data_IF_112914404647
#
_entry.id   IF_112914404647
#
_cell.length_a   1.000
_cell.length_b   1.000
_cell.length_c   1.000
_cell.angle_alpha   90.00
_cell.angle_beta   90.00
_cell.angle_gamma   90.00
#
_symmetry.space_group_name_H-M   'P 1'
#
loop_
_entity.id
_entity.type
_entity.pdbx_description
1 polymer ?
#
# COMPACT_ATOMS: atom_id res chain seq x y z
N UNK A 1 -17.98 -7.81 -14.28
CA UNK A 1 -17.63 -7.22 -14.90
C UNK A 1 -15.89 -7.64 -15.19
N UNK A 2 -15.78 -8.05 -16.52
CA UNK A 2 -14.31 -8.84 -16.50
C UNK A 2 -13.19 -8.42 -16.22
N UNK A 3 -12.97 -9.02 -15.36
CA UNK A 3 -10.86 -9.67 -14.57
C UNK A 3 -10.63 -9.61 -16.43
N UNK A 4 -9.76 -8.23 -16.48
CA UNK A 4 -8.73 -8.40 -17.79
C UNK A 4 -7.85 -8.38 -17.19
N UNK A 5 -7.01 -10.00 -17.84
CA UNK A 5 -6.53 -11.24 -17.22
C UNK A 5 -4.63 -10.17 -17.13
N UNK A 6 -4.92 -9.35 -16.28
CA UNK A 6 -3.35 -8.60 -15.65
C UNK A 6 -3.27 -9.15 -14.46
N UNK A 7 -1.40 -10.09 -14.57
CA UNK A 7 -0.59 -10.08 -13.22
C UNK A 7 -0.08 -8.71 -12.84
N UNK A 8 -0.09 -8.84 -11.87
CA UNK A 8 0.19 -7.88 -10.37
C UNK A 8 1.38 -8.65 -9.53
N UNK A 9 2.60 -8.15 -9.73
CA UNK A 9 3.11 -8.55 -9.13
C UNK A 9 3.98 -7.66 -7.91
N UNK A 10 4.11 -8.33 -6.87
CA UNK A 10 4.89 -7.95 -5.51
C UNK A 10 5.98 -8.18 -5.07
N UNK A 11 6.76 -7.26 -4.92
CA UNK A 11 8.47 -7.68 -5.05
C UNK A 11 8.14 -7.45 -3.27
N UNK A 12 9.45 -7.81 -2.58
CA UNK A 12 9.90 -7.80 -1.46
C UNK A 12 11.55 -6.25 -1.44
N UNK A 13 11.30 -6.11 -0.29
CA UNK A 13 12.38 -4.52 -0.86
C UNK A 13 13.37 -4.89 -1.56
N UNK A 14 13.85 -3.86 -2.83
CA UNK A 14 14.96 -4.02 -3.42
C UNK A 14 16.07 -3.88 -3.48
N UNK A 15 16.80 -3.19 -2.11
CA UNK A 15 18.02 -2.72 -1.74
C UNK A 15 18.97 -3.44 -1.64
N UNK A 16 18.48 -5.10 -0.63
CA UNK A 16 19.74 -5.77 -0.20
C UNK A 16 19.94 -7.12 -1.46
N UNK A 17 18.81 -7.47 -1.84
CA UNK A 17 18.51 -8.59 -2.73
C UNK A 17 17.53 -7.87 -3.86
N UNK A 18 17.89 -7.20 -4.81
CA UNK A 18 17.08 -6.80 -6.03
C UNK A 18 16.67 -8.22 -6.38
N UNK A 19 15.61 -8.15 -6.85
CA UNK A 19 14.99 -9.66 -7.79
C UNK A 19 14.22 -9.00 -8.69
N UNK A 20 14.02 -7.42 -9.21
CA UNK A 20 13.30 -6.40 -10.50
C UNK A 20 14.36 -7.27 -11.38
N UNK A 21 15.35 -7.22 -11.69
CA UNK A 21 16.22 -7.59 -12.75
C UNK A 21 15.75 -9.18 -13.33
N UNK A 22 15.92 -10.00 -12.59
CA UNK A 22 15.66 -11.53 -12.69
C UNK A 22 13.79 -11.69 -12.98
N UNK A 23 13.30 -10.60 -12.42
CA UNK A 23 11.47 -11.18 -12.57
C UNK A 23 11.77 -10.05 -14.26
N UNK A 24 12.36 -9.20 -14.99
CA UNK A 24 11.98 -8.64 -15.30
C UNK A 24 12.20 -9.57 -16.73
N UNK A 25 13.62 -10.02 -16.85
CA UNK A 25 13.84 -11.26 -18.00
C UNK A 25 12.61 -12.48 -17.69
N UNK A 26 12.30 -12.55 -16.39
CA UNK A 26 10.99 -13.74 -16.60
C UNK A 26 9.86 -13.33 -17.22
N UNK A 27 9.19 -12.38 -17.42
CA UNK A 27 8.21 -11.52 -17.89
C UNK A 27 7.89 -11.50 -19.03
N UNK A 28 8.87 -11.95 -19.71
CA UNK A 28 9.17 -11.53 -21.49
C UNK A 28 8.41 -10.64 -21.98
N UNK A 29 8.40 -9.21 -21.46
CA UNK A 29 7.55 -8.26 -22.00
C UNK A 29 8.04 -7.82 -23.40
N UNK A 30 6.75 -7.31 -23.87
CA UNK A 30 6.61 -6.72 -25.42
C UNK A 30 8.02 -5.37 -25.72
N UNK A 31 8.60 -5.43 -27.00
CA UNK A 31 9.44 -4.04 -26.49
C UNK A 31 8.55 -3.03 -26.17
N UNK A 32 9.03 -2.17 -26.18
CA UNK A 32 8.93 -0.60 -25.54
C UNK A 32 8.92 0.11 -24.21
N UNK A 33 9.14 1.07 -23.65
CA UNK A 33 9.44 1.36 -22.81
C UNK A 33 8.80 1.13 -21.51
N UNK A 34 9.22 0.87 -20.25
CA UNK A 34 8.63 0.35 -18.92
C UNK A 34 8.23 1.62 -18.13
N UNK A 35 7.32 2.20 -17.87
CA UNK A 35 6.55 3.08 -17.35
C UNK A 35 7.00 2.85 -15.82
N UNK A 36 7.61 3.61 -15.10
CA UNK A 36 7.91 3.99 -13.53
C UNK A 36 7.31 4.83 -12.96
N UNK A 37 7.05 4.49 -11.90
CA UNK A 37 6.27 5.33 -11.21
C UNK A 37 7.09 5.64 -9.68
N UNK A 38 8.24 6.56 -9.71
CA UNK A 38 9.45 7.16 -8.41
C UNK A 38 8.82 7.96 -7.64
N UNK A 39 7.09 8.81 -7.47
CA UNK A 39 6.67 10.01 -6.44
C UNK A 39 6.87 9.57 -5.42
N UNK A 40 6.80 8.18 -4.51
CA UNK A 40 7.67 8.09 -3.37
C UNK A 40 8.91 8.95 -2.58
N UNK A 41 9.66 8.72 -3.91
CA UNK A 41 11.56 9.26 -3.96
C UNK A 41 10.97 10.84 -3.37
N UNK A 42 9.85 11.96 -3.69
CA UNK A 42 10.07 13.33 -3.75
C UNK A 42 10.92 13.93 -4.54
N UNK A 43 11.50 14.73 -4.01
CA UNK A 43 12.67 15.79 -4.59
C UNK A 43 14.22 14.48 -5.04
N UNK A 44 14.06 13.36 -4.67
CA UNK A 44 14.94 12.70 -5.47
C UNK A 44 14.19 11.56 -7.26
N UNK A 45 12.86 12.37 -7.48
CA UNK A 45 12.15 11.35 -8.16
C UNK A 45 12.69 11.72 -9.56
N UNK A 46 13.03 10.93 -10.59
CA UNK A 46 13.99 10.12 -11.62
C UNK A 46 15.52 10.13 -11.35
N UNK A 47 15.95 10.05 -10.32
CA UNK A 47 17.16 9.66 -9.78
C UNK A 47 17.19 7.95 -9.51
N UNK A 48 17.41 7.76 -11.11
CA UNK A 48 16.65 6.01 -11.38
C UNK A 48 17.36 5.38 -12.23
N UNK A 49 19.01 5.56 -11.90
CA UNK A 49 20.15 4.94 -12.93
C UNK A 49 20.48 3.14 -12.68
N UNK A 50 20.04 3.08 -10.94
CA UNK A 50 20.29 2.01 -10.90
C UNK A 50 19.03 1.48 -10.95
N UNK A 51 18.10 1.74 -11.24
CA UNK A 51 16.30 1.10 -11.28
C UNK A 51 16.38 0.52 -12.89
N UNK A 52 16.91 1.59 -13.85
CA UNK A 52 16.70 1.52 -15.34
C UNK A 52 17.93 0.66 -15.77
N UNK A 53 19.30 0.52 -14.93
CA UNK A 53 19.56 -0.69 -14.78
C UNK A 53 19.18 -2.12 -14.82
N UNK A 54 18.14 -1.98 -13.87
CA UNK A 54 17.59 -3.43 -13.53
C UNK A 54 16.84 -3.52 -14.88
N UNK A 55 15.95 -2.80 -15.54
CA UNK A 55 15.21 -2.83 -16.41
C UNK A 55 15.63 -2.81 -17.69
N UNK A 56 16.94 -2.97 -18.19
CA UNK A 56 17.71 -2.94 -19.34
C UNK A 56 17.53 -1.48 -20.02
N UNK A 57 17.83 -0.31 -19.31
CA UNK A 57 17.94 0.98 -20.10
C UNK A 57 16.48 1.52 -20.80
N UNK A 58 15.38 0.74 -20.59
CA UNK A 58 14.17 0.89 -20.72
C UNK A 58 12.78 1.62 -19.80
N UNK A 59 13.86 2.04 -18.63
CA UNK A 59 13.15 3.00 -17.92
C UNK A 59 12.24 4.35 -18.25
N UNK A 60 11.06 4.80 -17.91
CA UNK A 60 10.71 5.95 -18.51
C UNK A 60 9.84 6.25 -17.66
N UNK A 61 10.47 7.20 -16.42
CA UNK A 61 9.87 7.39 -14.82
C UNK A 61 8.41 8.75 -15.51
N UNK A 62 7.56 8.30 -14.78
CA UNK A 62 6.25 9.54 -15.36
C UNK A 62 6.21 10.65 -14.09
N UNK A 63 6.91 10.71 -13.78
CA UNK A 63 7.67 12.13 -12.76
C UNK A 63 6.26 12.38 -12.35
N UNK A 64 5.54 11.71 -11.73
CA UNK A 64 3.78 12.08 -11.22
C UNK A 64 4.31 12.98 -9.54
N UNK A 65 5.42 13.15 -9.09
CA UNK A 65 5.65 14.31 -7.90
C UNK A 65 6.20 15.76 -8.79
N UNK A 66 6.95 15.22 -9.64
CA UNK A 66 7.00 16.63 -10.77
C UNK A 66 5.61 17.22 -11.22
N UNK A 67 5.05 16.39 -11.73
CA UNK A 67 3.83 16.97 -12.35
C UNK A 67 2.81 17.28 -11.43
N UNK A 68 2.85 16.84 -9.92
CA UNK A 68 1.82 17.77 -9.17
C UNK A 68 2.61 18.79 -8.84
N UNK A 69 3.53 19.08 -8.87
CA UNK A 69 4.07 20.14 -8.29
C UNK A 69 3.75 21.15 -9.49
N UNK A 70 3.33 21.20 -10.81
CA UNK A 70 3.05 21.75 -11.92
C UNK A 70 1.85 22.14 -11.65
N UNK A 71 0.54 21.37 -11.52
CA UNK A 71 -0.51 21.18 -11.33
C UNK A 71 -0.86 22.25 -10.29
N UNK A 72 -0.20 22.28 -8.80
CA UNK A 72 -0.04 22.95 -7.82
C UNK A 72 0.09 24.43 -7.82
N UNK A 73 1.17 24.61 -9.03
CA UNK A 73 1.46 26.35 -9.65
C UNK A 73 0.91 26.82 -10.09
N UNK A 74 0.14 26.20 -11.18
CA UNK A 74 -0.67 26.21 -12.57
C UNK A 74 -2.13 26.55 -11.99
N UNK A 75 -2.73 26.00 -10.79
CA UNK A 75 -3.89 25.58 -10.35
C UNK A 75 -3.99 26.04 -8.94
N UNK A 76 -3.66 27.03 -8.03
CA UNK A 76 -4.02 27.91 -6.73
C UNK A 76 -5.12 27.53 -5.87
N UNK A 77 -6.20 27.76 -6.75
CA UNK A 77 -7.42 27.35 -6.19
C UNK A 77 -7.57 25.82 -6.03
N UNK A 78 -7.13 24.96 -6.34
CA UNK A 78 -6.93 23.68 -6.85
C UNK A 78 -6.05 23.19 -5.50
N UNK A 79 -4.70 23.77 -5.59
CA UNK A 79 -3.58 23.93 -4.39
C UNK A 79 -4.03 24.05 -2.97
N UNK A 80 -5.13 25.10 -2.60
CA UNK A 80 -5.90 25.43 -1.72
C UNK A 80 -6.85 24.73 -0.87
N UNK A 81 -7.66 24.73 -1.85
CA UNK A 81 -8.53 23.73 -1.45
C UNK A 81 -7.92 21.54 -1.21
N UNK A 82 -6.92 21.33 -1.55
CA UNK A 82 -6.05 20.39 -1.54
C UNK A 82 -5.43 20.07 -0.08
N UNK A 83 -4.49 21.31 -0.05
CA UNK A 83 -4.34 21.50 1.20
C UNK A 83 -5.00 21.58 2.40
N UNK A 84 -6.69 21.89 2.47
CA UNK A 84 -7.30 22.32 3.27
C UNK A 84 -7.64 20.71 3.41
N UNK A 85 -8.02 19.90 2.21
CA UNK A 85 -8.30 18.25 2.82
C UNK A 85 -7.28 17.93 3.07
N UNK A 86 -5.81 18.02 2.58
CA UNK A 86 -4.35 17.29 3.50
C UNK A 86 -4.56 17.94 5.18
N UNK A 87 -4.98 19.21 5.43
CA UNK A 87 -4.98 19.16 6.91
C UNK A 87 -6.16 18.26 7.35
N UNK A 88 -7.30 18.58 6.80
CA UNK A 88 -8.38 18.00 7.91
C UNK A 88 -8.08 16.18 8.27
N UNK A 89 -7.38 15.46 6.65
CA UNK A 89 -7.18 14.33 6.87
C UNK A 89 -6.05 14.10 8.35
N UNK A 90 -4.89 14.85 7.98
CA UNK A 90 -4.00 14.88 9.58
C UNK A 90 -4.39 15.17 10.62
N UNK A 91 -5.71 15.83 10.76
CA UNK A 91 -6.13 15.92 11.97
C UNK A 91 -7.44 14.38 12.40
N UNK A 92 -8.27 13.86 11.45
CA UNK A 92 -8.92 12.97 11.61
C UNK A 92 -7.78 11.65 11.94
N UNK A 93 -6.76 11.96 11.84
CA UNK A 93 -5.61 10.43 11.73
C UNK A 93 -4.98 10.96 13.48
N UNK A 94 -4.75 12.07 13.61
CA UNK A 94 -4.68 12.38 14.89
C UNK A 94 -5.18 11.84 16.09
N UNK A 95 -6.33 12.21 15.76
CA UNK A 95 -7.93 11.75 16.54
C UNK A 95 -8.30 10.33 16.41
N UNK A 96 -7.74 9.06 15.63
CA UNK A 96 -7.56 8.19 15.80
C UNK A 96 -6.45 7.05 16.07
N UNK A 97 -4.97 7.66 15.73
CA UNK A 97 -3.67 7.32 16.49
C UNK A 97 -4.01 7.62 18.58
N UNK A 98 -4.82 8.78 19.10
CA UNK A 98 -5.07 8.93 20.24
C UNK A 98 -6.18 7.60 20.66
N UNK A 99 -7.36 7.72 19.79
CA UNK A 99 -8.38 6.24 20.59
C UNK A 99 -7.12 5.18 19.77
N UNK A 100 -6.56 4.48 19.29
CA UNK A 100 -5.91 3.59 18.51
C UNK A 100 -4.82 2.98 19.97
N UNK A 101 -4.26 3.87 20.41
CA UNK A 101 -3.50 3.92 21.39
C UNK A 101 -3.84 3.11 22.72
N UNK A 102 -5.28 3.07 23.46
CA UNK A 102 -6.00 3.11 24.25
C UNK A 102 -6.53 1.47 24.12
N UNK A 103 -7.07 1.48 22.91
CA UNK A 103 -7.93 0.08 21.91
C UNK A 103 -6.56 -0.50 22.28
N UNK A 104 -5.94 -0.45 21.32
CA UNK A 104 -4.06 -2.02 21.33
C UNK A 104 -3.91 -1.86 22.64
N UNK A 105 -4.06 -0.75 23.37
CA UNK A 105 -3.18 -1.24 24.73
C UNK A 105 -4.57 -2.02 25.33
N UNK A 106 -5.89 -2.51 25.50
CA UNK A 106 -6.50 -3.21 26.15
C UNK A 106 -6.83 -4.22 25.26
N UNK A 107 -6.61 -4.51 24.20
CA UNK A 107 -6.11 -5.52 23.44
C UNK A 107 -5.21 -6.55 23.83
N UNK A 108 -4.13 -6.16 23.74
CA UNK A 108 -2.43 -6.18 24.61
C UNK A 108 -3.16 -6.90 25.57
N UNK A 109 -3.47 -6.44 26.93
CA UNK A 109 -3.73 -6.78 28.40
C UNK A 109 -4.87 -7.66 28.31
N UNK A 110 -5.28 -7.81 27.71
CA UNK A 110 -7.21 -8.63 27.23
C UNK A 110 -6.17 -10.10 26.69
N UNK A 111 -5.48 -10.06 25.97
CA UNK A 111 -4.55 -11.34 25.03
C UNK A 111 -3.72 -12.00 26.49
N UNK A 112 -2.84 -11.31 27.30
CA UNK A 112 -2.15 -11.69 28.14
C UNK A 112 -3.01 -12.25 29.66
N UNK A 113 -4.31 -11.98 29.57
CA UNK A 113 -4.98 -11.86 31.09
C UNK A 113 -4.92 -13.24 31.27
N UNK A 114 -4.74 -13.59 32.61
CA UNK A 114 -4.74 -15.05 33.04
C UNK A 114 -6.78 -15.44 33.77
N UNK A 115 -6.78 -16.43 33.42
CA UNK A 115 -8.26 -16.89 33.97
C UNK A 115 -8.59 -17.94 33.40
N UNK A 116 -10.33 -17.85 33.49
CA UNK A 116 -11.32 -19.23 33.04
C UNK A 116 -11.37 -18.69 31.05
N UNK A 117 -11.05 -19.44 30.46
CA UNK A 117 -10.59 -19.63 29.36
C UNK A 117 -12.42 -19.26 28.60
N UNK A 118 -13.24 -20.00 28.72
CA UNK A 118 -14.86 -19.63 28.43
C UNK A 118 -15.23 -17.79 29.00
N UNK A 119 -14.33 -17.54 29.79
CA UNK A 119 -14.54 -15.93 30.21
C UNK A 119 -14.04 -15.08 29.28
N UNK A 120 -12.73 -15.81 28.90
CA UNK A 120 -11.80 -14.74 28.52
C UNK A 120 -11.60 -14.89 27.26
N UNK A 121 -12.12 -15.40 26.40
CA UNK A 121 -12.12 -15.59 24.77
C UNK A 121 -12.89 -15.07 24.33
N UNK A 122 -14.41 -15.20 25.22
CA UNK A 122 -15.35 -13.83 24.46
C UNK A 122 -14.76 -12.62 24.46
N UNK A 123 -14.11 -11.85 25.54
CA UNK A 123 -13.84 -10.76 25.46
C UNK A 123 -12.42 -10.41 25.21
N UNK A 124 -11.93 -11.30 24.60
CA UNK A 124 -10.51 -11.17 23.28
C UNK A 124 -11.03 -10.87 21.91
N UNK A 125 -12.07 -11.44 21.89
CA UNK A 125 -12.98 -11.35 20.42
C UNK A 125 -13.76 -10.38 20.03
N UNK A 126 -14.17 -9.83 21.35
CA UNK A 126 -14.82 -8.50 21.51
C UNK A 126 -13.44 -7.33 21.52
N UNK A 127 -12.80 -7.51 22.51
CA UNK A 127 -11.51 -5.94 22.24
C UNK A 127 -10.83 -6.02 21.15
N UNK A 128 -10.79 -7.45 19.80
CA UNK A 128 -10.32 -7.30 17.84
C UNK A 128 -11.18 -6.63 17.80
N UNK A 129 -12.54 -6.89 17.91
CA UNK A 129 -14.00 -6.19 16.95
C UNK A 129 -14.14 -4.71 16.97
N UNK A 130 -13.88 -3.99 18.72
CA UNK A 130 -13.69 -2.54 18.79
C UNK A 130 -12.64 -2.21 18.04
N UNK A 131 -11.63 -2.92 17.86
CA UNK A 131 -10.46 -1.95 16.70
C UNK A 131 -10.68 -2.29 15.61
N UNK A 132 -11.22 -3.67 14.79
CA UNK A 132 -11.76 -3.38 13.92
C UNK A 132 -12.99 -2.16 13.45
N UNK A 133 -13.55 -2.08 14.45
CA UNK A 133 -14.97 -0.96 14.14
C UNK A 133 -13.90 0.62 14.33
N UNK A 134 -13.12 0.78 15.51
CA UNK A 134 -12.39 2.09 14.89
C UNK A 134 -11.61 2.33 13.70
N UNK A 135 -10.95 1.40 13.49
CA UNK A 135 -10.32 1.49 11.86
C UNK A 135 -11.50 1.67 10.75
N UNK A 136 -12.60 1.05 10.93
CA UNK A 136 -13.57 1.15 9.76
C UNK A 136 -14.20 2.05 9.94
N UNK A 137 -14.36 3.31 11.37
CA UNK A 137 -15.10 4.47 11.78
C UNK A 137 -13.84 5.01 10.70
N UNK A 138 -12.42 4.82 10.78
CA UNK A 138 -11.16 5.86 10.61
C UNK A 138 -11.54 6.16 9.06
N UNK A 139 -11.24 4.90 8.30
CA UNK A 139 -11.37 4.93 7.13
C UNK A 139 -13.12 5.48 6.22
N UNK A 140 -14.24 5.50 7.09
CA UNK A 140 -15.14 6.13 6.59
C UNK A 140 -14.92 7.87 6.57
N UNK A 141 -14.42 7.91 7.73
CA UNK A 141 -14.05 9.30 7.47
C UNK A 141 -13.09 10.23 6.84
N UNK A 142 -12.25 9.97 6.37
CA UNK A 142 -11.63 9.87 5.45
C UNK A 142 -11.82 10.05 4.19
N UNK A 143 -12.65 8.75 3.91
CA UNK A 143 -13.62 8.75 2.82
C UNK A 143 -15.00 9.71 2.33
N UNK A 144 -15.32 9.86 3.37
CA UNK A 144 -16.21 11.32 3.51
C UNK A 144 -15.77 12.55 2.97
N UNK A 145 -14.21 12.83 4.05
CA UNK A 145 -13.79 14.08 3.46
C UNK A 145 -13.20 14.42 1.91
N UNK A 146 -12.53 13.07 1.69
CA UNK A 146 -12.38 12.49 0.03
C UNK A 146 -12.91 13.32 -0.62
N UNK A 147 -14.83 12.22 -0.68
CA UNK A 147 -15.76 12.28 -1.25
C UNK A 147 -16.35 13.67 -1.52
N UNK A 148 -16.14 14.31 -0.39
CA UNK A 148 -16.08 15.79 -0.53
C UNK A 148 -15.58 16.51 -1.30
N UNK A 149 -13.98 16.81 -1.04
CA UNK A 149 -12.96 17.49 -2.04
C UNK A 149 -13.66 16.58 -3.51
N UNK A 150 -13.76 15.29 -3.69
CA UNK A 150 -13.53 15.15 -5.28
C UNK A 150 -14.81 15.28 -6.32
N UNK A 151 -15.74 15.54 -4.87
CA UNK A 151 -17.36 16.31 -5.85
C UNK A 151 -17.26 17.86 -6.15
N UNK A 152 -16.89 18.09 -5.12
CA UNK A 152 -16.52 18.92 -5.43
C UNK A 152 -15.31 20.26 -6.16
N UNK A 153 -14.12 19.61 -6.24
CA UNK A 153 -12.77 20.21 -7.19
C UNK A 153 -13.01 19.31 -8.24
N UNK A 154 -13.81 18.24 -8.65
CA UNK A 154 -13.57 17.47 -9.77
C UNK A 154 -11.95 17.38 -10.33
N UNK A 155 -11.14 16.25 -9.61
CA UNK A 155 -9.77 17.31 -9.81
C UNK A 155 -8.99 16.72 -10.93
N UNK A 156 -10.20 15.42 -11.70
CA UNK A 156 -9.48 14.77 -12.86
C UNK A 156 -10.12 15.44 -14.46
N UNK A 157 -10.86 16.49 -14.00
CA UNK A 157 -11.67 17.79 -14.72
C UNK A 157 -10.53 19.05 -15.15
N UNK A 158 -10.23 18.87 -14.14
CA UNK A 158 -9.13 20.15 -14.15
C UNK A 158 -8.08 20.33 -15.23
N UNK A 159 -8.11 21.24 -15.95
CA UNK A 159 -7.62 21.57 -16.96
C UNK A 159 -6.01 21.26 -17.05
N UNK A 160 -5.14 21.81 -16.27
CA UNK A 160 -4.31 21.19 -15.77
C UNK A 160 -4.05 19.33 -15.48
N UNK A 161 -4.30 18.88 -14.83
CA UNK A 161 -4.58 17.80 -14.45
C UNK A 161 -4.87 16.91 -15.62
N UNK A 162 -6.48 16.97 -16.39
CA UNK A 162 -6.53 16.63 -17.71
C UNK A 162 -5.22 16.50 -18.65
N UNK A 163 -4.66 17.52 -18.58
CA UNK A 163 -3.41 17.69 -19.55
C UNK A 163 -2.48 16.62 -19.52
N UNK A 164 -1.48 16.76 -18.12
CA UNK A 164 -0.94 15.97 -17.70
C UNK A 164 -1.46 14.30 -17.85
N UNK A 165 -2.42 13.92 -17.24
CA UNK A 165 -3.40 12.91 -17.70
C UNK A 165 -3.17 12.53 -19.05
N UNK A 166 -3.40 12.93 -19.27
CA UNK A 166 -2.73 12.21 -21.18
C UNK A 166 -1.96 12.45 -21.43
N UNK A 167 -0.58 13.34 -21.00
CA UNK A 167 0.50 12.33 -21.76
C UNK A 167 1.09 11.71 -21.01
N UNK A 168 0.47 11.22 -19.61
CA UNK A 168 1.30 9.99 -18.81
C UNK A 168 -0.34 8.76 -20.04
N UNK A 169 -1.17 8.82 -20.27
CA UNK A 169 -1.91 8.27 -20.83
C UNK A 169 -0.61 7.72 -22.10
N UNK A 170 -0.60 8.93 -23.28
CA UNK A 170 0.55 8.87 -24.01
C UNK A 170 1.90 7.87 -23.80
N UNK A 171 2.45 7.79 -22.64
CA UNK A 171 3.45 7.35 -22.41
C UNK A 171 2.82 6.01 -21.76
N UNK A 172 2.11 5.84 -21.04
CA UNK A 172 1.40 4.18 -20.89
C UNK A 172 1.12 3.59 -22.21
N UNK A 173 0.75 4.11 -23.12
CA UNK A 173 0.06 3.28 -24.69
C UNK A 173 1.05 2.52 -24.73
N UNK A 174 2.21 3.19 -25.12
CA UNK A 174 3.82 2.42 -25.76
C UNK A 174 3.91 1.36 -24.67
N UNK A 175 3.97 1.73 -23.17
CA UNK A 175 4.53 0.87 -22.50
C UNK A 175 4.03 -0.30 -22.20
N UNK A 176 4.38 -1.96 -21.98
CA UNK A 176 4.01 -2.88 -22.00
C UNK A 176 3.88 -3.29 -20.46
N UNK A 177 4.43 -2.31 -19.14
CA UNK A 177 4.19 -2.79 -17.76
C UNK A 177 4.24 -1.22 -16.94
N UNK A 178 4.14 -1.26 -15.98
CA UNK A 178 4.46 -0.27 -15.10
C UNK A 178 4.76 -0.57 -13.82
N UNK A 179 6.39 -0.22 -13.25
CA UNK A 179 6.56 0.09 -12.35
C UNK A 179 6.54 0.48 -10.69
N UNK A 180 6.06 0.58 -10.20
CA UNK A 180 5.55 1.21 -9.05
C UNK A 180 6.57 1.05 -7.40
N UNK A 181 7.48 2.05 -7.57
CA UNK A 181 8.48 1.74 -6.22
C UNK A 181 8.04 2.03 -5.22
N UNK A 182 9.31 1.47 -4.08
CA UNK A 182 9.39 1.68 -2.62
C UNK A 182 9.33 3.54 -2.93
N UNK A 183 9.01 3.69 -0.76
CA UNK A 183 9.47 5.46 -0.83
C UNK A 183 8.30 5.65 0.30
N UNK A 184 8.24 7.16 0.38
CA UNK A 184 7.17 7.63 1.13
C UNK A 184 5.38 7.11 0.96
N UNK A 185 4.72 6.16 1.05
CA UNK A 185 3.65 6.03 0.67
C UNK A 185 2.41 6.26 0.98
N UNK A 186 2.42 7.74 1.85
CA UNK A 186 1.63 8.59 1.17
C UNK A 186 1.73 9.61 0.46
N UNK A 187 2.87 9.83 -0.02
CA UNK A 187 3.02 10.54 -0.96
C UNK A 187 2.97 10.16 -2.39
N UNK A 188 3.21 8.63 -2.57
CA UNK A 188 2.96 7.84 -3.72
C UNK A 188 1.89 7.56 -4.06
N UNK A 189 0.74 7.45 -2.71
CA UNK A 189 -0.44 7.15 -2.63
C UNK A 189 -1.63 8.18 -2.95
N UNK A 190 -0.92 9.50 -2.81
CA UNK A 190 -1.15 11.08 -3.08
C UNK A 190 -1.19 11.22 -4.43
N UNK A 191 -0.40 10.32 -5.23
CA UNK A 191 0.08 11.39 -6.08
C UNK A 191 -0.35 10.31 -7.39
N UNK A 192 -0.45 9.07 -7.06
CA UNK A 192 -1.15 7.74 -7.69
C UNK A 192 -2.73 7.90 -8.04
N UNK A 193 -3.66 8.71 -7.34
CA UNK A 193 -4.67 8.77 -7.40
C UNK A 193 -4.83 10.62 -7.71
N UNK A 194 -4.39 11.43 -7.68
CA UNK A 194 -4.02 12.65 -7.93
C UNK A 194 -4.45 12.76 -9.81
N UNK A 195 -3.47 11.60 -10.29
CA UNK A 195 -3.32 11.62 -11.56
C UNK A 195 -4.16 10.23 -11.73
N UNK A 196 -5.11 9.48 -11.03
CA UNK A 196 -6.20 8.43 -11.40
C UNK A 196 -5.85 7.05 -12.16
N UNK A 197 -4.34 6.52 -11.65
CA UNK A 197 -3.30 5.73 -12.22
C UNK A 197 -4.16 4.38 -12.11
N UNK A 198 -4.97 4.27 -11.18
CA UNK A 198 -5.90 2.72 -10.99
C UNK A 198 -6.19 2.94 -12.50
N UNK A 199 -7.24 3.66 -12.81
CA UNK A 199 -7.73 3.40 -14.78
C UNK A 199 -6.67 3.26 -15.58
N UNK A 200 -5.56 4.27 -15.36
CA UNK A 200 -4.64 4.59 -16.76
C UNK A 200 -4.03 3.44 -16.36
N UNK A 201 -3.42 2.69 -15.79
CA UNK A 201 -2.95 1.15 -15.75
C UNK A 201 -3.64 0.16 -15.68
N UNK A 202 -5.22 0.24 -16.36
CA UNK A 202 -5.71 -1.24 -16.71
C UNK A 202 -5.26 -2.15 -17.24
N UNK A 203 -4.66 -1.63 -17.99
CA UNK A 203 -4.46 -2.66 -19.26
C UNK A 203 -2.53 -3.08 -18.83
N UNK A 204 -2.02 -2.86 -18.36
CA UNK A 204 -0.70 -3.20 -17.35
C UNK A 204 -0.37 -4.37 -16.53
N UNK A 205 0.70 -5.05 -17.22
CA UNK A 205 1.77 -5.45 -16.48
C UNK A 205 1.85 -4.64 -14.92
N UNK A 206 1.69 -5.08 -13.85
CA UNK A 206 1.99 -4.16 -12.89
C UNK A 206 3.12 -4.67 -11.84
N UNK A 207 4.24 -4.06 -11.66
CA UNK A 207 5.31 -4.50 -10.76
C UNK A 207 5.63 -3.42 -9.59
N UNK A 208 5.55 -3.99 -8.12
CA UNK A 208 5.38 -3.19 -7.38
C UNK A 208 6.20 -3.39 -5.97
N UNK A 209 6.98 -2.62 -5.21
CA UNK A 209 7.42 -3.29 -3.98
C UNK A 209 7.65 -1.83 -2.63
N UNK A 210 7.16 -2.84 -1.59
CA UNK A 210 7.90 -2.13 -0.42
C UNK A 210 6.59 -0.85 -0.51
N UNK A 211 6.64 -0.19 -0.06
CA UNK A 211 5.20 1.18 -0.43
C UNK A 211 4.62 1.03 -1.76
N UNK A 212 5.06 0.98 -2.82
CA UNK A 212 4.28 0.31 -4.07
C UNK A 212 3.26 -0.71 -4.15
N UNK A 213 3.96 -2.23 -3.16
CA UNK A 213 3.22 -2.63 -2.73
C UNK A 213 1.62 -2.84 -1.89
N UNK A 214 2.58 -2.01 -1.04
CA UNK A 214 1.71 -1.39 0.26
C UNK A 214 0.08 -1.13 -0.40
N UNK A 215 0.10 0.63 -1.56
CA UNK A 215 -0.72 1.06 -1.88
C UNK A 215 -1.53 0.32 -2.74
N UNK A 216 -1.35 -0.98 -3.61
CA UNK A 216 -1.85 -1.97 -4.64
C UNK A 216 -3.18 -2.58 -4.16
N UNK A 217 -2.84 -2.65 -2.44
CA UNK A 217 -4.07 -3.46 -1.36
C UNK A 217 -5.24 -2.18 -0.94
N UNK A 218 -6.10 -3.05 -0.91
CA UNK A 218 -7.74 -2.41 -0.20
C UNK A 218 -7.48 -1.33 1.42
N UNK A 219 -6.21 -1.92 1.77
CA UNK A 219 -6.10 -0.70 2.81
C UNK A 219 -4.40 -0.80 3.37
N UNK A 220 -4.10 0.42 3.16
CA UNK A 220 -2.09 1.14 3.68
C UNK A 220 -2.04 0.79 5.17
N UNK A 221 -1.54 -0.39 5.75
CA UNK A 221 -1.29 -0.50 6.71
C UNK A 221 0.36 0.05 7.03
N UNK A 222 1.14 1.01 8.20
CA UNK A 222 2.01 1.24 8.71
C UNK A 222 1.58 0.42 9.80
N UNK A 223 3.05 -0.39 9.65
CA UNK A 223 3.60 -1.16 10.96
C UNK A 223 4.73 -1.37 11.33
N UNK A 224 5.72 -1.06 12.66
CA UNK A 224 6.88 -1.21 13.14
C UNK A 224 6.43 -1.82 14.60
N UNK A 225 6.63 -3.11 15.10
CA UNK A 225 6.49 -3.43 16.39
C UNK A 225 7.33 -2.60 17.62
N UNK A 226 9.14 -2.12 16.73
CA UNK A 226 10.14 -1.62 17.41
C UNK A 226 10.75 -0.40 16.64
N UNK A 227 9.81 0.71 16.74
CA UNK A 227 10.70 2.09 15.89
C UNK A 227 11.47 2.70 17.04
N UNK A 228 12.27 3.80 16.59
CA UNK A 228 12.88 4.34 17.31
C UNK A 228 12.36 4.73 18.64
N UNK A 229 11.62 5.44 18.52
CA UNK A 229 11.07 6.21 19.24
C UNK A 229 9.74 5.14 20.31
N UNK A 230 10.14 3.85 20.54
CA UNK A 230 9.52 3.15 21.22
C UNK A 230 8.46 2.31 21.16
N UNK A 231 7.57 1.54 21.14
CA UNK A 231 7.02 0.47 20.47
C UNK A 231 5.81 0.78 19.76
N UNK A 232 5.67 0.45 18.18
CA UNK A 232 4.53 1.20 18.12
C UNK A 232 2.99 0.70 18.16
N UNK A 233 1.58 1.15 17.47
CA UNK A 233 0.84 0.41 17.03
C UNK A 233 0.66 0.30 15.63
N UNK A 234 0.39 -0.72 14.79
CA UNK A 234 0.02 -0.77 13.59
C UNK A 234 -0.98 0.35 13.12
N UNK A 235 -1.26 0.58 12.57
CA UNK A 235 -1.83 2.16 11.43
C UNK A 235 -2.98 1.79 10.60
N UNK A 236 -4.24 1.83 10.34
CA UNK A 236 -4.64 1.94 9.02
C UNK A 236 -4.38 3.36 8.48
N UNK A 237 -3.78 3.67 7.55
CA UNK A 237 -3.95 5.09 7.04
C UNK A 237 -4.52 5.60 6.21
N UNK A 238 -4.93 4.58 5.24
CA UNK A 238 -5.87 5.28 4.01
C UNK A 238 -6.43 3.66 3.43
N UNK A 239 -7.04 3.90 2.68
CA UNK A 239 -7.25 2.69 1.55
C UNK A 239 -6.48 3.16 0.71
N UNK A 240 -5.90 1.92 0.01
CA UNK A 240 -5.17 1.65 -0.83
C UNK A 240 -6.07 1.97 -2.31
N UNK A 241 -5.32 1.22 -3.31
CA UNK A 241 -5.98 1.43 -4.90
C UNK A 241 -7.04 0.04 -4.94
N UNK A 242 -7.26 -0.79 -4.22
CA UNK A 242 -7.74 -2.24 -4.46
C UNK A 242 -7.34 -2.94 -5.71
N UNK A 243 -6.19 -3.07 -5.86
CA UNK A 243 -6.15 -4.21 -7.11
C UNK A 243 -5.40 -5.95 -6.97
N UNK A 244 -4.97 -5.49 -5.70
CA UNK A 244 -5.18 -6.90 -4.74
C UNK A 244 -6.14 -6.47 -3.60
N UNK A 245 -7.14 -7.02 -3.62
CA UNK A 245 -8.01 -7.22 -2.36
C UNK A 245 -7.57 -8.59 -1.69
N UNK A 246 -7.99 -8.56 -0.54
CA UNK A 246 -8.23 -9.50 0.21
C UNK A 246 -6.75 -9.84 0.58
N UNK A 247 -5.93 -8.60 0.46
CA UNK A 247 -4.38 -8.74 1.01
C UNK A 247 -3.65 -7.55 1.94
N UNK A 248 -3.43 -7.68 3.14
CA UNK A 248 -2.25 -6.52 3.36
C UNK A 248 -1.31 -7.11 3.01
N UNK A 249 -0.41 -6.08 2.59
CA UNK A 249 1.07 -6.36 2.38
C UNK A 249 1.98 -5.82 3.30
N UNK A 250 2.86 -6.53 3.50
CA UNK A 250 3.89 -6.05 4.81
C UNK A 250 5.41 -6.33 4.43
N UNK A 251 5.78 -5.58 3.84
CA UNK A 251 7.32 -5.50 3.15
C UNK A 251 8.41 -5.22 4.29
N UNK A 252 9.45 -5.89 4.04
CA UNK A 252 10.19 -6.05 5.22
C UNK A 252 10.10 -6.47 7.10
N UNK A 253 8.26 -7.19 6.68
CA UNK A 253 7.87 -7.24 8.10
C UNK A 253 8.73 -8.47 8.42
N UNK A 254 9.68 -8.90 8.36
CA UNK A 254 10.34 -10.11 9.23
C UNK A 254 12.01 -8.59 10.13
N UNK A 255 11.69 -7.45 9.76
CA UNK A 255 12.55 -6.72 10.23
C UNK A 255 11.53 -5.82 11.27
N UNK A 256 10.37 -5.56 10.78
CA UNK A 256 9.41 -4.55 11.24
C UNK A 256 8.43 -4.98 12.52
N UNK A 257 8.23 -6.26 12.54
CA UNK A 257 7.22 -7.42 13.73
C UNK A 257 7.89 -8.07 14.55
N UNK A 258 7.50 -7.94 15.67
CA UNK A 258 7.42 -9.87 15.94
C UNK A 258 7.03 -10.50 15.88
N UNK A 259 7.67 -11.35 15.21
CA UNK A 259 6.66 -12.67 14.57
C UNK A 259 6.96 -13.96 15.56
N UNK A 260 7.81 -13.89 16.58
CA UNK A 260 7.68 -15.06 17.83
C UNK A 260 6.17 -14.82 18.97
N UNK A 261 5.92 -13.37 18.66
CA UNK A 261 5.00 -12.69 19.51
C UNK A 261 3.70 -13.16 19.39
N UNK A 262 3.12 -15.12 20.04
CA UNK A 262 2.33 -15.09 18.98
C UNK A 262 0.96 -14.53 19.23
N UNK A 263 0.52 -13.77 20.58
CA UNK A 263 -0.99 -13.25 20.53
C UNK A 263 -0.71 -12.04 19.81
N UNK A 264 0.72 -11.18 19.19
CA UNK A 264 0.26 -10.07 18.69
C UNK A 264 0.72 -10.87 17.12
N UNK A 265 1.10 -11.73 16.77
CA UNK A 265 0.63 -12.09 15.16
C UNK A 265 -1.01 -12.62 15.13
N UNK A 266 -1.91 -13.05 15.71
CA UNK A 266 -2.78 -13.04 16.17
C UNK A 266 -4.04 -12.48 16.22
N UNK A 267 -3.31 -11.38 16.91
CA UNK A 267 -4.47 -10.31 17.08
C UNK A 267 -4.32 -9.26 15.68
N UNK A 268 -2.88 -9.31 15.11
CA UNK A 268 -3.11 -8.38 13.49
C UNK A 268 -3.73 -9.16 12.61
N UNK A 269 -3.21 -10.51 12.52
CA UNK A 269 -4.34 -11.39 11.71
C UNK A 269 -5.81 -11.52 11.81
N UNK A 270 -6.33 -11.13 12.80
CA UNK A 270 -7.64 -11.95 13.43
C UNK A 270 -8.24 -10.11 12.94
N UNK A 271 -7.65 -8.68 13.29
CA UNK A 271 -8.03 -7.41 12.76
C UNK A 271 -7.97 -7.14 11.32
N UNK A 272 -7.55 -7.95 10.68
CA UNK A 272 -7.70 -7.89 9.22
C UNK A 272 -8.06 -8.63 8.44
N UNK A 273 -8.85 -9.64 8.78
CA UNK A 273 -9.68 -10.97 8.42
C UNK A 273 -10.73 -9.91 7.45
N UNK A 274 -11.38 -10.32 6.40
CA UNK A 274 -10.94 -11.70 5.68
C UNK A 274 -9.70 -11.49 5.00
N UNK A 275 -8.93 -10.19 5.00
CA UNK A 275 -8.23 -10.07 4.05
C UNK A 275 -6.58 -10.83 4.37
N UNK A 276 -5.67 -11.62 4.32
CA UNK A 276 -4.57 -12.51 4.22
C UNK A 276 -3.03 -11.13 4.47
N UNK A 277 -2.91 -11.34 5.78
CA UNK A 277 -1.70 -10.45 6.22
C UNK A 277 -0.62 -11.28 5.75
N UNK A 278 0.15 -10.60 4.39
CA UNK A 278 1.81 -11.21 4.06
C UNK A 278 3.08 -10.41 4.31
N UNK A 279 4.10 -11.37 4.76
CA UNK A 279 4.88 -10.86 5.05
C UNK A 279 6.24 -10.97 4.09
N UNK A 280 6.51 -9.87 3.66
CA UNK A 280 7.71 -10.03 2.42
C UNK A 280 9.05 -9.47 3.21
N UNK A 281 10.19 -10.41 3.13
CA UNK A 281 11.67 -9.76 3.15
C UNK A 281 12.37 -9.90 1.94
N UNK A 282 13.53 -9.54 1.74
CA UNK A 282 14.34 -9.43 0.71
C UNK A 282 14.27 -10.83 -0.06
N UNK A 283 14.20 -10.68 -1.39
CA UNK A 283 13.88 -12.05 -2.32
C UNK A 283 12.82 -12.58 -2.82
N UNK A 284 11.91 -11.87 -1.57
CA UNK A 284 10.19 -12.43 -2.10
C UNK A 284 9.65 -12.05 -2.96
N UNK A 285 8.95 -12.82 -3.52
CA UNK A 285 8.01 -12.36 -4.55
C UNK A 285 6.47 -12.87 -4.83
N UNK A 286 5.43 -12.24 -4.74
CA UNK A 286 4.19 -12.68 -5.08
C UNK A 286 3.59 -12.32 -5.96
N UNK A 287 2.80 -13.20 -7.07
CA UNK A 287 2.01 -12.91 -7.87
C UNK A 287 0.72 -13.19 -8.09
N UNK A 288 -0.26 -12.05 -8.24
CA UNK A 288 -2.02 -11.99 -8.26
C UNK A 288 -2.43 -11.99 -9.67
N UNK A 289 -3.45 -12.94 -10.53
CA UNK A 289 -3.26 -13.21 -11.47
C UNK A 289 -4.61 -12.30 -11.62
N UNK A 290 -5.29 -12.13 -10.24
CA UNK A 290 -7.07 -11.54 -11.02
C UNK A 290 -7.59 -12.30 -9.50
N UNK A 291 -7.45 -12.94 -9.72
CA UNK A 291 -8.06 -14.26 -9.14
C UNK A 291 -7.23 -14.89 -8.04
N UNK A 292 -6.25 -15.48 -7.68
CA UNK A 292 -5.03 -16.46 -6.78
C UNK A 292 -3.97 -15.51 -6.84
N UNK A 293 -3.29 -15.80 -5.49
CA UNK A 293 -2.00 -15.11 -5.32
C UNK A 293 -1.47 -16.63 -5.40
N UNK A 294 0.07 -16.58 -5.91
CA UNK A 294 1.16 -17.49 -5.62
C UNK A 294 2.36 -16.55 -5.13
N UNK A 295 3.19 -17.40 -4.98
CA UNK A 295 4.37 -17.19 -3.82
C UNK A 295 5.54 -18.04 -3.95
N UNK A 296 6.44 -17.30 -3.98
CA UNK A 296 7.96 -18.20 -3.71
C UNK A 296 7.93 -18.56 -2.03
N UNK A 297 8.73 -19.61 -1.62
CA UNK A 297 8.92 -20.42 -0.64
C UNK A 297 9.30 -19.69 0.51
N UNK A 298 9.65 -18.19 0.55
CA UNK A 298 10.04 -17.46 1.21
C UNK A 298 8.90 -16.55 1.93
N UNK A 299 8.00 -16.32 1.33
CA UNK A 299 6.76 -15.67 2.07
C UNK A 299 5.96 -16.21 2.74
N UNK A 300 5.97 -15.67 3.79
CA UNK A 300 5.20 -15.80 5.02
C UNK A 300 3.59 -14.87 5.14
N UNK A 301 2.55 -15.74 5.83
CA UNK A 301 1.21 -15.61 6.23
C UNK A 301 1.30 -15.48 7.88
N UNK A 302 0.54 -14.13 8.05
CA UNK A 302 0.45 -14.60 9.56
C UNK A 302 -0.92 -14.81 10.18
N UNK A 303 -0.94 -15.96 10.98
CA UNK A 303 -2.43 -17.24 10.56
C UNK A 303 -3.09 -16.04 12.17
N UNK A 304 -4.46 -16.11 12.42
CA UNK A 304 -5.42 -15.95 13.12
C UNK A 304 -5.06 -16.66 14.39
N UNK A 305 -4.56 -17.95 14.38
CA UNK A 305 -4.29 -18.45 15.92
C UNK A 305 -2.57 -18.46 16.49
N UNK A 306 -2.13 -17.41 15.87
CA UNK A 306 -0.89 -16.49 16.32
C UNK A 306 0.38 -17.25 15.36
N UNK A 307 0.32 -18.26 14.13
CA UNK A 307 0.81 -18.99 13.77
C UNK A 307 1.75 -18.16 12.74
N UNK A 308 2.86 -17.85 12.28
CA UNK A 308 3.29 -18.02 10.97
C UNK A 308 3.49 -19.30 10.19
N UNK A 309 2.86 -18.94 9.05
CA UNK A 309 3.07 -19.83 8.05
C UNK A 309 3.88 -19.65 6.86
N UNK A 310 4.71 -20.33 5.93
CA UNK A 310 5.31 -20.43 5.05
C UNK A 310 4.43 -20.75 3.92
N UNK A 311 3.86 -19.33 2.77
CA UNK A 311 3.08 -19.80 1.39
C UNK A 311 2.99 -19.52 0.60
N UNK A 312 2.73 -20.50 -0.67
CA UNK A 312 2.99 -20.54 -1.82
C UNK A 312 2.21 -20.17 -2.76
N UNK A 313 0.90 -20.80 -2.16
CA UNK A 313 -0.27 -19.84 -3.02
C UNK A 313 -1.98 -19.90 -1.91
N UNK A 314 -2.62 -18.91 -2.07
CA UNK A 314 -3.63 -18.83 -1.92
C UNK A 314 -4.87 -17.78 -2.20
#
# INVERSE_FOLDING_TARGET
MTSENRTIWLLGPQYHQPTLGELYEKLDLPDGPIAVVTAGWQEREGEDEELDGHLGGRSLDLELYRRADRVFREDPEFREAHREMQHKLREVEGLYDLRLSYVVGSVRRLLKAEGLEELLRPEQEHAIEQLRELDAWHLKRILDIRGEFETTLKPLEREVIAREREEIRTILEGAPALVITGGHVAVLLNRLRLFGMKELARDKTIVAWSAGAMVLTERVVLFHDHPPQGPGNAEVMEEGLGLCPRLVALPDGKKRLDLSEEDGVASFANRFLPAYCIVMGDGDCVAFDGETFSAEEGVLRLSPNGTVEKVTSW
#
